data_IF_153688770204
#
_entry.id   IF_153688770204
#
_cell.length_a   1.000
_cell.length_b   1.000
_cell.length_c   1.000
_cell.angle_alpha   90.00
_cell.angle_beta   90.00
_cell.angle_gamma   90.00
#
_symmetry.space_group_name_H-M   'P 1'
#
loop_
_entity.id
_entity.type
_entity.pdbx_description
1 polymer ?
#
# COMPACT_ATOMS: atom_id res chain seq x y z
N UNK A 1 27.94 -10.09 10.27
CA UNK A 1 26.76 -8.66 10.63
C UNK A 1 25.78 -9.55 9.17
N UNK A 2 24.53 -10.12 10.27
CA UNK A 2 23.03 -10.22 9.15
C UNK A 2 22.53 -9.34 8.79
N UNK A 3 22.85 -9.08 7.26
CA UNK A 3 21.29 -8.35 6.91
C UNK A 3 20.04 -8.58 6.72
N UNK A 4 19.78 -9.90 6.51
CA UNK A 4 18.44 -10.79 6.82
C UNK A 4 17.74 -9.59 7.55
N UNK A 5 17.97 -8.94 8.74
CA UNK A 5 16.52 -8.25 9.28
C UNK A 5 16.72 -6.89 9.62
N UNK A 6 17.14 -6.35 8.18
CA UNK A 6 17.15 -4.56 8.12
C UNK A 6 16.04 -3.98 6.99
N UNK A 7 15.75 -4.89 6.40
CA UNK A 7 14.21 -5.18 5.77
C UNK A 7 12.97 -5.19 6.42
N UNK A 8 11.82 -4.43 6.40
CA UNK A 8 10.24 -4.41 7.00
C UNK A 8 9.25 -5.39 5.98
N UNK A 9 9.87 -5.02 4.71
CA UNK A 9 9.20 -5.56 3.71
C UNK A 9 9.45 -6.81 3.67
N UNK A 10 7.80 -7.90 4.06
CA UNK A 10 7.66 -8.93 4.07
C UNK A 10 6.90 -9.45 2.51
N UNK A 11 6.99 -10.73 2.14
CA UNK A 11 6.38 -11.13 0.78
C UNK A 11 5.14 -11.14 1.11
N UNK A 12 4.34 -10.64 0.03
CA UNK A 12 2.78 -10.86 0.43
C UNK A 12 2.92 -12.13 -1.09
N UNK A 13 2.22 -13.07 -0.76
CA UNK A 13 2.12 -14.49 -1.50
C UNK A 13 0.37 -14.02 -2.71
N UNK A 14 -0.02 -13.46 -1.81
CA UNK A 14 -1.72 -13.26 -2.71
C UNK A 14 -1.91 -11.84 -3.53
N UNK A 15 -0.86 -11.19 -3.50
CA UNK A 15 -0.74 -9.88 -4.21
C UNK A 15 0.39 -10.26 -5.40
N UNK A 16 -0.17 -9.69 -6.85
CA UNK A 16 1.10 -9.85 -7.96
C UNK A 16 2.24 -9.64 -7.75
N UNK A 17 3.59 -10.36 -8.47
CA UNK A 17 4.72 -10.32 -8.03
C UNK A 17 5.00 -8.86 -8.31
N UNK A 18 4.21 -7.92 -9.25
CA UNK A 18 5.07 -6.33 -9.58
C UNK A 18 4.93 -5.84 -8.42
N UNK A 19 3.18 -5.74 -7.41
CA UNK A 19 2.95 -5.16 -6.49
C UNK A 19 4.05 -5.66 -5.41
N UNK A 20 4.74 -6.76 -5.27
CA UNK A 20 5.65 -7.24 -4.19
C UNK A 20 7.36 -6.72 -4.75
N UNK A 21 7.51 -6.45 -6.14
CA UNK A 21 8.53 -6.35 -6.44
C UNK A 21 8.91 -4.67 -6.18
N UNK A 22 7.31 -4.02 -6.57
CA UNK A 22 7.37 -2.53 -6.40
C UNK A 22 7.65 -2.03 -4.54
N UNK A 23 7.17 -2.67 -3.54
CA UNK A 23 7.04 -2.60 -1.79
C UNK A 23 8.81 -2.56 -2.14
N UNK A 24 9.16 -3.46 -1.91
CA UNK A 24 10.36 -3.80 -2.14
C UNK A 24 11.36 -3.07 -2.55
N UNK A 25 11.19 -2.22 -4.05
CA UNK A 25 11.85 -1.41 -4.08
C UNK A 25 11.53 0.08 -3.79
N UNK A 26 10.26 0.70 -2.89
CA UNK A 26 10.21 1.49 -2.46
C UNK A 26 11.03 1.78 -1.18
N UNK A 27 10.83 0.44 -0.33
CA UNK A 27 11.38 -0.03 1.39
C UNK A 27 13.13 0.98 0.60
N UNK A 28 13.44 0.46 -0.26
CA UNK A 28 15.23 0.49 -0.82
C UNK A 28 14.90 1.74 -1.34
N UNK A 29 14.36 2.76 -1.22
CA UNK A 29 14.29 4.18 -1.60
C UNK A 29 14.77 4.43 -3.61
N UNK A 30 14.09 3.16 -3.51
CA UNK A 30 14.67 3.04 -5.32
C UNK A 30 13.64 2.87 -6.78
N UNK A 31 12.22 3.54 -5.92
CA UNK A 31 11.57 3.58 -6.70
C UNK A 31 11.18 5.35 -7.69
N UNK A 32 11.25 5.80 -8.90
CA UNK A 32 11.85 7.12 -9.40
C UNK A 32 11.02 7.81 -8.49
N UNK A 33 11.36 8.13 -7.46
CA UNK A 33 11.24 9.67 -6.97
C UNK A 33 11.74 10.54 -7.35
N UNK A 34 11.44 12.01 -7.13
CA UNK A 34 11.59 13.00 -7.42
C UNK A 34 13.40 13.10 -6.54
N UNK A 35 12.78 12.87 -5.45
CA UNK A 35 14.83 12.67 -5.14
C UNK A 35 15.11 11.79 -5.11
N UNK A 36 14.89 10.74 -5.71
CA UNK A 36 15.72 9.36 -5.91
C UNK A 36 16.25 9.76 -7.33
N UNK A 37 15.43 10.11 -8.34
CA UNK A 37 16.07 10.87 -9.69
C UNK A 37 16.94 12.15 -9.71
N UNK A 38 16.77 13.01 -8.24
CA UNK A 38 18.12 13.70 -8.58
C UNK A 38 19.40 13.44 -7.57
N UNK A 39 19.41 12.17 -7.15
CA UNK A 39 20.77 11.70 -6.49
C UNK A 39 21.20 10.81 -7.72
N UNK A 40 20.40 10.22 -8.40
CA UNK A 40 21.06 10.01 -9.97
C UNK A 40 21.81 10.73 -11.02
N UNK A 41 21.71 12.05 -10.40
CA UNK A 41 22.13 13.07 -11.24
C UNK A 41 20.87 13.30 -13.04
N UNK A 42 19.71 12.81 -12.45
CA UNK A 42 18.82 13.20 -13.49
C UNK A 42 17.70 14.39 -13.30
N UNK A 43 18.20 15.65 -13.68
CA UNK A 43 17.63 16.68 -13.92
C UNK A 43 15.99 16.89 -14.13
N UNK A 44 15.46 17.16 -12.48
CA UNK A 44 13.92 17.36 -12.47
C UNK A 44 13.40 18.69 -12.28
N UNK A 45 12.60 19.35 -13.15
CA UNK A 45 12.46 20.76 -13.10
C UNK A 45 11.57 20.65 -11.52
N UNK A 46 10.60 20.07 -11.64
CA UNK A 46 9.99 20.27 -10.04
C UNK A 46 9.56 18.80 -9.88
N UNK A 47 9.70 19.26 -8.31
CA UNK A 47 10.31 18.18 -7.16
C UNK A 47 9.41 18.13 -6.31
N UNK A 48 8.32 18.83 -6.42
CA UNK A 48 7.12 18.87 -5.34
C UNK A 48 6.18 17.29 -5.96
N UNK A 49 5.54 17.19 -4.93
CA UNK A 49 4.53 16.03 -4.77
C UNK A 49 3.29 16.55 -5.91
N UNK A 50 3.39 15.85 -6.92
CA UNK A 50 2.05 16.26 -7.69
C UNK A 50 1.05 15.69 -6.88
N UNK A 51 1.01 15.39 -6.44
CA UNK A 51 -0.25 15.03 -5.20
C UNK A 51 -1.03 15.70 -4.17
N UNK A 52 0.06 16.65 -3.83
CA UNK A 52 -0.55 17.52 -2.64
C UNK A 52 0.90 18.83 -2.80
N UNK A 53 1.21 19.42 -3.49
CA UNK A 53 2.12 20.29 -4.45
C UNK A 53 3.06 20.89 -2.68
N UNK A 54 2.89 20.47 -1.76
CA UNK A 54 3.47 20.83 -1.22
C UNK A 54 4.58 20.76 -0.50
N UNK A 55 5.36 19.81 -0.83
CA UNK A 55 6.70 19.29 0.09
C UNK A 55 7.74 18.59 -1.42
N UNK A 56 8.59 17.86 -0.57
CA UNK A 56 9.41 17.16 -2.08
C UNK A 56 8.94 15.86 -1.77
N UNK A 57 9.07 15.59 -3.25
CA UNK A 57 8.60 13.90 -3.55
C UNK A 57 9.91 13.01 -2.74
N UNK A 58 9.60 12.25 -1.96
CA UNK A 58 10.27 11.22 -1.73
C UNK A 58 9.21 10.14 -1.40
N UNK A 59 9.92 8.83 -1.29
CA UNK A 59 9.65 7.72 -0.55
C UNK A 59 8.43 7.68 0.84
N UNK A 60 8.71 8.72 1.37
CA UNK A 60 8.30 8.39 3.10
C UNK A 60 7.44 9.79 2.92
N UNK A 61 7.49 10.88 2.28
CA UNK A 61 6.62 12.10 2.14
C UNK A 61 5.52 11.55 0.82
N UNK A 62 5.55 10.51 -0.01
CA UNK A 62 4.68 9.96 -1.32
C UNK A 62 3.55 8.89 -0.29
N UNK A 63 4.20 8.40 0.50
CA UNK A 63 3.39 6.98 0.68
C UNK A 63 2.87 7.40 2.48
N UNK A 64 3.73 8.12 3.03
CA UNK A 64 2.70 8.77 4.54
C UNK A 64 2.68 10.43 4.54
N UNK A 65 3.71 10.90 4.52
CA UNK A 65 3.44 12.48 4.85
C UNK A 65 2.93 13.47 3.60
N UNK A 66 1.90 12.50 2.57
CA UNK A 66 1.57 13.40 1.83
C UNK A 66 -0.09 13.96 2.28
N UNK A 67 -0.53 15.11 2.56
CA UNK A 67 -1.94 15.05 2.53
C UNK A 67 -2.68 14.24 2.21
N UNK A 68 -2.60 13.75 0.71
CA UNK A 68 -3.72 12.62 -0.18
C UNK A 68 -3.54 11.35 0.17
N UNK A 69 -2.40 10.98 0.35
CA UNK A 69 -2.15 9.39 1.17
C UNK A 69 -2.70 9.38 2.78
N UNK A 70 -2.51 10.55 3.82
CA UNK A 70 -2.92 10.32 4.88
C UNK A 70 -4.35 10.36 4.54
N UNK A 71 -5.02 11.34 3.75
CA UNK A 71 -6.45 10.96 3.67
C UNK A 71 -6.63 9.38 2.83
N UNK A 72 -5.88 8.80 2.17
CA UNK A 72 -6.54 7.79 1.55
C UNK A 72 -6.39 6.71 2.67
N UNK A 73 -5.29 6.70 3.81
CA UNK A 73 -5.15 6.23 4.60
C UNK A 73 -6.00 5.89 6.04
N UNK A 74 -6.86 7.14 5.80
CA UNK A 74 -8.00 7.30 7.17
C UNK A 74 -9.49 6.47 6.24
N UNK A 75 -9.88 6.34 4.89
CA UNK A 75 -10.41 5.76 4.17
C UNK A 75 -10.26 3.72 4.06
N UNK A 76 -8.81 3.74 4.41
CA UNK A 76 -9.19 2.20 4.33
C UNK A 76 -8.47 1.57 6.01
N UNK A 77 -8.60 2.63 7.16
CA UNK A 77 -8.62 2.14 8.48
C UNK A 77 -10.07 1.90 8.69
N UNK A 78 -11.10 3.24 8.10
CA UNK A 78 -12.26 2.64 8.75
C UNK A 78 -13.12 1.91 7.80
N UNK A 79 -12.63 1.12 6.43
CA UNK A 79 -12.89 0.19 5.69
C UNK A 79 -12.89 -0.97 6.31
N UNK A 80 -11.17 -1.66 6.78
CA UNK A 80 -10.37 -2.20 7.43
C UNK A 80 -10.97 -2.41 9.21
N UNK A 81 -11.55 -1.71 9.53
CA UNK A 81 -12.12 -1.92 11.07
C UNK A 81 -11.06 -1.81 11.85
N UNK A 82 -9.91 -0.88 11.37
CA UNK A 82 -8.40 -1.03 12.29
C UNK A 82 -8.46 0.67 12.76
N UNK A 83 -7.37 0.94 14.03
CA UNK A 83 -7.30 1.88 14.52
C UNK A 83 -7.02 2.83 13.05
N UNK A 84 -6.95 3.92 13.31
CA UNK A 84 -6.50 5.20 12.61
C UNK A 84 -5.17 5.43 12.41
N UNK A 85 -4.55 5.24 10.95
CA UNK A 85 -3.34 4.26 10.70
C UNK A 85 -2.45 6.05 10.41
N UNK A 86 -1.57 6.27 11.29
CA UNK A 86 -0.82 7.21 11.67
C UNK A 86 0.92 6.80 11.29
N UNK A 87 1.11 7.17 10.16
CA UNK A 87 2.90 6.71 9.52
C UNK A 87 3.36 7.79 9.62
N UNK A 88 4.82 7.94 9.83
CA UNK A 88 6.16 8.88 9.52
C UNK A 88 6.88 8.22 8.23
N UNK A 89 6.67 7.46 8.34
CA UNK A 89 8.06 6.93 7.25
C UNK A 89 7.01 5.76 6.45
N UNK A 90 7.68 4.95 5.24
CA UNK A 90 7.19 4.21 4.43
C UNK A 90 7.54 2.79 5.75
N UNK A 91 8.67 2.65 6.23
CA UNK A 91 8.83 1.45 6.74
C UNK A 91 7.87 1.22 8.35
N UNK A 92 7.13 2.24 8.97
CA UNK A 92 6.06 2.18 9.82
C UNK A 92 5.31 1.66 9.12
N UNK A 93 4.44 2.05 7.85
CA UNK A 93 3.65 1.52 7.02
C UNK A 93 3.97 -0.01 6.89
N UNK A 94 4.93 -0.47 6.49
CA UNK A 94 5.41 -2.19 6.44
C UNK A 94 4.78 -2.66 7.54
N UNK A 95 5.37 -2.29 8.44
CA UNK A 95 5.05 -2.90 9.91
C UNK A 95 3.76 -2.60 10.49
N UNK A 96 3.30 -1.66 10.47
CA UNK A 96 1.51 -1.53 11.04
C UNK A 96 0.96 -2.54 10.76
N UNK A 97 0.95 -3.81 10.51
CA UNK A 97 0.26 -4.45 10.42
C UNK A 97 0.15 -5.36 11.55
N UNK A 98 1.75 -5.25 12.15
CA UNK A 98 1.70 -5.81 13.20
C UNK A 98 1.45 -5.52 15.12
N UNK A 99 0.87 -4.08 14.84
CA UNK A 99 -0.15 -3.21 15.55
C UNK A 99 -1.11 -2.72 15.68
N UNK A 100 -2.36 -3.25 14.27
CA UNK A 100 -3.87 -2.72 14.48
C UNK A 100 -4.52 -3.79 14.75
N UNK A 101 -4.28 -5.00 15.56
CA UNK A 101 -4.83 -5.97 16.64
C UNK A 101 -5.69 -6.54 15.78
N UNK A 102 -5.59 -7.52 14.20
CA UNK A 102 -5.49 -8.10 13.36
C UNK A 102 -4.45 -9.37 13.82
N UNK A 103 -5.13 -10.22 13.44
CA UNK A 103 -4.77 -11.61 13.64
C UNK A 103 -4.97 -12.56 12.45
N UNK A 104 -3.95 -13.61 12.14
CA UNK A 104 -4.24 -14.97 10.96
C UNK A 104 -4.49 -14.34 9.97
N UNK A 105 -5.68 -14.49 9.23
CA UNK A 105 -6.50 -14.09 7.77
C UNK A 105 -6.02 -12.71 7.66
N UNK A 106 -6.96 -12.23 8.87
CA UNK A 106 -7.38 -10.77 8.29
C UNK A 106 -6.08 -10.08 8.51
N UNK A 107 -5.44 -10.09 9.26
CA UNK A 107 -3.72 -9.76 9.27
C UNK A 107 -3.05 -9.89 7.82
N UNK A 108 -3.13 -11.17 7.22
CA UNK A 108 -2.25 -11.35 5.71
C UNK A 108 -3.05 -10.45 4.76
N UNK A 109 -4.33 -10.31 4.76
CA UNK A 109 -4.88 -9.54 3.59
C UNK A 109 -5.11 -7.64 3.74
N UNK A 110 -4.83 -7.64 5.42
CA UNK A 110 -4.53 -6.28 5.55
C UNK A 110 -3.27 -5.67 4.91
N UNK A 111 -2.26 -6.48 5.25
CA UNK A 111 -0.88 -6.26 5.10
C UNK A 111 -0.85 -6.56 3.27
N UNK A 112 -1.43 -7.63 3.02
CA UNK A 112 -0.99 -6.65 1.17
C UNK A 112 -2.20 -6.00 0.91
N UNK A 113 -3.35 -5.80 1.48
CA UNK A 113 -3.93 -4.53 0.92
C UNK A 113 -3.21 -3.10 0.88
N UNK A 114 -2.67 -2.79 2.08
CA UNK A 114 -1.46 -1.76 2.39
C UNK A 114 -0.46 -1.44 1.45
N UNK A 115 0.04 -2.68 0.59
CA UNK A 115 0.72 -2.96 -0.47
C UNK A 115 -0.10 -2.27 -1.79
N UNK A 116 -1.35 -2.68 -1.74
CA UNK A 116 -1.81 -2.30 -3.00
C UNK A 116 -2.61 -0.26 -3.24
N UNK A 117 -2.30 -0.49 -1.80
CA UNK A 117 -2.81 0.86 -1.79
C UNK A 117 -1.19 1.95 -2.29
N UNK A 118 -0.62 1.51 -1.53
CA UNK A 118 0.98 2.09 -2.12
C UNK A 118 1.33 2.10 -3.38
N UNK A 119 0.48 1.10 -4.14
CA UNK A 119 0.85 0.54 -5.49
C UNK A 119 0.10 1.35 -6.27
N UNK A 120 -1.30 1.81 -5.82
CA UNK A 120 -2.16 2.80 -6.79
C UNK A 120 -2.07 4.09 -6.26
N UNK A 121 -1.41 4.39 -5.93
CA UNK A 121 -0.83 5.86 -4.63
C UNK A 121 0.43 6.09 -6.41
N UNK A 122 1.37 5.24 -5.91
CA UNK A 122 2.60 5.31 -7.41
C UNK A 122 1.81 5.14 -8.81
N UNK A 123 0.88 4.69 -9.47
CA UNK A 123 0.33 4.65 -9.94
C UNK A 123 -0.62 5.62 -10.47
N UNK A 124 -1.72 6.36 -9.52
CA UNK A 124 -2.29 7.65 -9.48
C UNK A 124 -1.50 9.23 -9.87
N UNK A 125 0.26 8.87 -9.00
CA UNK A 125 1.09 9.68 -9.45
C UNK A 125 1.75 9.56 -10.62
N UNK A 126 1.71 8.57 -11.05
CA UNK A 126 2.46 8.31 -12.30
C UNK A 126 1.56 9.24 -13.56
N UNK A 127 -0.16 8.58 -13.49
CA UNK A 127 -0.58 8.97 -14.39
C UNK A 127 -0.76 10.73 -14.44
N UNK A 128 -0.64 11.10 -13.29
CA UNK A 128 -0.73 12.90 -12.92
C UNK A 128 0.38 13.37 -13.72
N UNK A 129 1.87 12.66 -13.34
CA UNK A 129 2.83 13.33 -14.00
C UNK A 129 3.12 13.13 -15.40
N UNK A 130 2.80 12.11 -15.90
CA UNK A 130 2.91 11.57 -17.51
C UNK A 130 2.01 11.88 -18.12
N UNK A 131 0.70 12.56 -18.14
CA UNK A 131 -0.66 12.06 -18.59
C UNK A 131 -1.36 13.31 -18.35
N UNK A 132 -1.07 13.96 -17.49
CA UNK A 132 -2.16 15.22 -16.53
C UNK A 132 -2.84 14.74 -16.13
N UNK A 133 -3.30 13.38 -15.95
CA UNK A 133 -4.26 13.03 -15.11
C UNK A 133 -4.25 13.07 -13.38
N UNK A 134 -5.50 13.79 -13.00
CA UNK A 134 -5.59 14.17 -11.94
C UNK A 134 -6.56 12.90 -11.10
N UNK A 135 -5.77 12.69 -9.98
CA UNK A 135 -5.73 11.37 -8.97
C UNK A 135 -7.20 12.32 -8.36
N UNK A 136 -8.50 11.05 -8.50
CA UNK A 136 -9.45 11.15 -7.67
C UNK A 136 -9.79 10.47 -6.20
N UNK A 137 -9.89 10.68 -5.48
CA UNK A 137 -9.84 9.84 -3.98
C UNK A 137 -10.78 8.52 -4.34
N UNK A 138 -11.87 9.15 -4.83
CA UNK A 138 -12.93 7.78 -4.56
C UNK A 138 -12.39 6.88 -5.83
N UNK A 139 -11.95 7.43 -6.97
CA UNK A 139 -11.61 6.45 -8.22
C UNK A 139 -10.20 5.31 -7.18
N UNK A 140 -9.10 6.13 -6.34
CA UNK A 140 -8.34 5.21 -5.80
C UNK A 140 -8.80 4.56 -5.17
N UNK A 141 -9.61 4.65 -3.68
CA UNK A 141 -10.31 3.94 -3.18
C UNK A 141 -11.36 2.91 -3.80
N UNK A 142 -11.60 2.73 -4.97
CA UNK A 142 -12.74 1.83 -5.74
C UNK A 142 -11.66 0.71 -6.43
N UNK A 143 -10.49 1.62 -7.13
CA UNK A 143 -9.63 0.56 -7.67
C UNK A 143 -8.79 -0.13 -6.64
N UNK A 144 -8.46 0.55 -5.09
CA UNK A 144 -7.79 -0.65 -4.34
C UNK A 144 -8.87 -1.85 -3.84
N UNK A 145 -10.49 -1.30 -3.42
CA UNK A 145 -11.27 -2.51 -3.23
C UNK A 145 -11.19 -3.78 -4.63
N UNK A 146 -11.66 -3.05 -5.88
CA UNK A 146 -11.60 -3.35 -7.10
C UNK A 146 -10.09 -4.90 -6.88
N UNK A 147 -9.04 -4.11 -7.18
CA UNK A 147 -7.53 -4.93 -7.13
C UNK A 147 -7.24 -5.97 -5.83
N UNK A 148 -7.88 -5.35 -4.93
CA UNK A 148 -7.93 -5.95 -3.44
C UNK A 148 -8.97 -7.29 -3.60
N UNK A 149 -9.85 -7.28 -4.12
CA UNK A 149 -10.82 -8.43 -4.06
C UNK A 149 -10.02 -8.97 -5.33
N UNK A 150 -9.78 -8.90 -5.86
CA UNK A 150 -9.47 -9.63 -7.46
C UNK A 150 -8.78 -10.56 -7.27
N UNK A 151 -7.30 -10.13 -6.27
CA UNK A 151 -6.23 -10.78 -6.22
C UNK A 151 -6.36 -11.74 -5.10
N UNK A 152 -6.85 -11.12 -3.99
CA UNK A 152 -7.38 -12.30 -3.05
C UNK A 152 -8.43 -13.20 -3.45
N UNK A 153 -9.57 -13.23 -4.21
CA UNK A 153 -10.22 -14.55 -4.24
C UNK A 153 -9.40 -15.02 -5.33
N UNK A 154 -8.48 -14.33 -6.75
CA UNK A 154 -8.21 -15.85 -7.17
C UNK A 154 -6.57 -16.29 -6.92
N UNK A 155 -5.94 -15.49 -5.57
CA UNK A 155 -4.30 -15.90 -5.32
C UNK A 155 -4.59 -16.08 -3.76
N UNK A 156 -5.27 -16.01 -2.90
CA UNK A 156 -5.78 -15.92 -1.60
C UNK A 156 -6.70 -16.87 -1.03
N UNK A 157 -7.05 -18.19 -2.23
CA UNK A 157 -8.52 -19.15 -2.07
C UNK A 157 -9.17 -18.42 -1.42
N UNK A 158 -9.51 -17.09 -0.85
CA UNK A 158 -10.59 -16.88 -0.67
C UNK A 158 -11.81 -16.97 -0.87
N UNK A 159 -12.88 -17.95 -0.12
CA UNK A 159 -13.68 -18.55 -0.55
C UNK A 159 -14.92 -17.17 -0.55
N UNK A 160 -14.67 -16.09 0.00
CA UNK A 160 -15.42 -14.99 0.25
C UNK A 160 -16.07 -14.37 -0.54
N UNK A 161 -17.61 -13.84 -0.73
CA UNK A 161 -18.29 -13.09 -1.45
C UNK A 161 -17.44 -11.87 -1.46
N UNK A 162 -18.14 -11.48 -2.88
CA UNK A 162 -17.95 -9.29 -3.05
C UNK A 162 -18.42 -8.48 -1.38
N UNK A 163 -19.27 -8.91 -1.13
CA UNK A 163 -20.52 -8.06 -0.15
C UNK A 163 -19.04 -8.39 0.96
N UNK A 164 -18.69 -9.94 1.66
CA UNK A 164 -17.74 -9.80 2.69
C UNK A 164 -16.77 -8.90 2.47
N UNK A 165 -16.09 -9.22 1.11
CA UNK A 165 -15.10 -8.34 0.97
C UNK A 165 -15.25 -6.93 1.42
N UNK A 166 -16.37 -6.19 0.87
CA UNK A 166 -16.62 -4.80 0.98
C UNK A 166 -16.84 -4.42 2.21
N UNK A 167 -17.66 -5.53 3.17
CA UNK A 167 -17.72 -5.15 4.40
C UNK A 167 -16.68 -5.11 5.48
N UNK A 168 -15.25 -6.33 5.15
CA UNK A 168 -14.16 -6.52 5.44
C UNK A 168 -14.26 -7.65 6.65
N UNK A 169 -15.65 -8.36 6.42
CA UNK A 169 -15.77 -9.36 7.50
C UNK A 169 -15.23 -10.80 6.30
N UNK A 170 -14.23 -10.68 6.68
CA UNK A 170 -13.35 -12.31 6.28
C UNK A 170 -13.69 -13.05 7.33
N UNK A 171 -13.96 -14.65 6.66
CA UNK A 171 -14.06 -15.23 7.75
C UNK A 171 -12.92 -15.77 7.69
N UNK A 172 -12.14 -16.67 9.07
CA UNK A 172 -11.48 -17.17 9.31
C UNK A 172 -12.00 -18.92 8.58
N UNK A 173 -11.30 -19.23 8.05
CA UNK A 173 -11.49 -21.39 7.53
C UNK A 173 -11.16 -21.33 8.75
N UNK A 174 -11.83 -22.32 9.33
CA UNK A 174 -11.53 -23.11 10.66
C UNK A 174 -10.62 -24.07 9.81
N UNK A 175 -9.57 -24.47 10.42
CA UNK A 175 -8.54 -25.15 10.39
C UNK A 175 -9.10 -26.80 11.11
N UNK A 176 -9.28 -27.55 10.62
CA UNK A 176 -9.90 -28.71 11.12
C UNK A 176 -8.55 -29.29 12.80
N UNK A 177 -8.85 -28.81 13.39
CA UNK A 177 -8.30 -29.64 14.89
C UNK A 177 -8.18 -31.08 14.39
N UNK A 178 -6.45 -31.38 14.10
CA UNK A 178 -6.63 -32.43 13.97
C UNK A 178 -6.00 -33.41 15.30
N UNK A 179 -7.12 -33.89 16.04
CA UNK A 179 -7.01 -35.03 17.50
C UNK A 179 -5.94 -36.03 16.95
#
# INVERSE_FOLDING_TARGET
MDFSNLNAFEWCSWIPNKCNIFGWRAEMGRIPTASALRKRNIQIADSLCVLCESAEENVDHLFSGCIFASRLWQHISTWCKVPNIFVFSFKDLLDLHNFVGLSGKKKEIFYGLMIIVCWCIWRARNSFKFQNKKARMEGIIGEVKVLGFLWAKSRAKLHNSLDQFKTFTIAESEHPVSE
#
